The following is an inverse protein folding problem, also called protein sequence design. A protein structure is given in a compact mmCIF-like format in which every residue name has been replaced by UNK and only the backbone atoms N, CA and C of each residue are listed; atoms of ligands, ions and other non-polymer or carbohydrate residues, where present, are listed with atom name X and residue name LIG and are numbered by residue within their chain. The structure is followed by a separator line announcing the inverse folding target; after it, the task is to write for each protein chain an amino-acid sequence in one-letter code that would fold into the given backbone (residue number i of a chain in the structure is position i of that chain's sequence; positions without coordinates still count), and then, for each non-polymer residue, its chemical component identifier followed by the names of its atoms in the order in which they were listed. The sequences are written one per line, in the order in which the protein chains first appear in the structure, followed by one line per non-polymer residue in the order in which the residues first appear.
data_IF_431106361949
#
_entry.id   IF_431106361949
#
_cell.length_a   1.000
_cell.length_b   1.000
_cell.length_c   1.000
_cell.angle_alpha   90.00
_cell.angle_beta   90.00
_cell.angle_gamma   90.00
#
_symmetry.space_group_name_H-M   'P 1'
#
loop_
_entity.id
_entity.type
_entity.pdbx_description
1 polymer ?
#
# COMPACT_ATOMS: atom_id res chain seq x y z
N UNK A 1 0.46 6.11 -41.02
CA UNK A 1 -0.34 5.07 -39.51
C UNK A 1 -0.57 4.17 -40.43
N UNK A 2 -0.01 2.70 -39.34
CA UNK A 2 -0.30 1.47 -40.15
C UNK A 2 0.16 0.63 -38.92
N UNK A 3 -0.12 -0.72 -39.18
CA UNK A 3 0.48 -1.93 -38.27
C UNK A 3 1.86 -2.56 -38.45
N UNK A 4 2.75 -2.34 -37.83
CA UNK A 4 4.54 -3.09 -37.84
C UNK A 4 4.49 -3.83 -36.52
N UNK A 5 4.06 -4.81 -37.31
CA UNK A 5 4.86 -6.11 -36.15
C UNK A 5 6.11 -6.66 -36.33
N UNK A 6 7.30 -6.07 -36.68
CA UNK A 6 8.67 -6.50 -36.39
C UNK A 6 8.79 -6.68 -35.31
N UNK A 7 9.91 -7.82 -35.21
CA UNK A 7 10.62 -7.88 -34.27
C UNK A 7 11.52 -7.15 -33.18
N UNK A 8 11.28 -5.87 -34.29
CA UNK A 8 11.84 -5.11 -33.30
C UNK A 8 11.05 -4.53 -32.26
N UNK A 9 9.49 -3.84 -33.00
CA UNK A 9 8.60 -3.59 -32.80
C UNK A 9 7.69 -4.66 -30.88
N UNK A 10 7.79 -5.70 -31.93
CA UNK A 10 7.30 -7.01 -30.22
C UNK A 10 8.56 -6.84 -29.33
N UNK A 11 10.32 -6.37 -29.29
CA UNK A 11 10.66 -6.65 -28.43
C UNK A 11 10.76 -5.32 -27.58
N UNK A 12 10.43 -3.95 -28.17
CA UNK A 12 9.59 -3.14 -27.87
C UNK A 12 8.55 -3.12 -26.25
N UNK A 13 7.66 -3.44 -27.23
CA UNK A 13 6.55 -3.59 -26.36
C UNK A 13 6.98 -4.44 -25.01
N UNK A 14 7.24 -5.75 -25.22
CA UNK A 14 7.87 -6.79 -24.31
C UNK A 14 8.61 -5.87 -22.96
N UNK A 15 9.82 -5.18 -23.43
CA UNK A 15 11.13 -4.56 -22.71
C UNK A 15 9.77 -3.31 -22.09
N UNK A 16 8.79 -2.34 -23.03
CA UNK A 16 7.96 -1.63 -22.32
C UNK A 16 7.41 -2.18 -21.00
N UNK A 17 6.35 -3.30 -20.94
CA UNK A 17 6.10 -3.56 -20.15
C UNK A 17 6.86 -4.49 -19.09
N UNK A 18 8.03 -5.35 -19.63
CA UNK A 18 8.97 -5.77 -18.39
C UNK A 18 9.72 -4.56 -17.49
N UNK A 19 10.06 -3.71 -17.91
CA UNK A 19 9.73 -2.15 -17.03
C UNK A 19 9.17 -2.07 -16.19
N UNK A 20 8.19 -1.42 -16.56
CA UNK A 20 6.85 -1.37 -16.01
C UNK A 20 6.80 -1.86 -14.82
N UNK A 21 6.58 -3.41 -15.28
CA UNK A 21 6.39 -4.47 -14.05
C UNK A 21 7.71 -4.26 -12.66
N UNK A 22 9.06 -4.30 -13.62
CA UNK A 22 10.33 -4.17 -12.81
C UNK A 22 10.40 -2.57 -11.31
N UNK A 23 9.32 -1.60 -12.05
CA UNK A 23 9.53 0.17 -11.92
C UNK A 23 8.56 -0.05 -10.82
N UNK A 24 7.39 -1.11 -10.73
CA UNK A 24 6.43 -1.24 -9.97
C UNK A 24 6.64 -1.98 -8.78
N UNK A 25 7.67 -2.81 -8.97
CA UNK A 25 8.52 -3.82 -7.84
C UNK A 25 8.83 -3.06 -6.82
N UNK A 26 9.67 -2.56 -7.61
CA UNK A 26 11.00 -1.38 -6.87
C UNK A 26 10.32 -0.23 -6.14
N UNK A 27 9.40 0.48 -6.56
CA UNK A 27 8.75 1.04 -5.80
C UNK A 27 7.82 0.30 -4.77
N UNK A 28 7.35 -0.95 -4.96
CA UNK A 28 6.29 -1.41 -4.13
C UNK A 28 6.92 -1.60 -2.93
N UNK A 29 8.59 -2.66 -3.12
CA UNK A 29 9.08 -3.00 -2.21
C UNK A 29 9.44 -1.43 -0.97
N UNK A 30 10.04 -0.47 -1.95
CA UNK A 30 10.16 0.71 -1.28
C UNK A 30 9.58 1.01 -0.42
N UNK A 31 8.08 1.27 -0.25
CA UNK A 31 7.17 1.50 0.63
C UNK A 31 6.94 0.52 1.66
N UNK A 32 6.99 -0.86 0.83
CA UNK A 32 6.52 -1.84 1.86
C UNK A 32 8.00 -2.05 2.86
N UNK A 33 9.28 -1.88 2.50
CA UNK A 33 10.62 -1.36 3.88
C UNK A 33 10.47 -0.46 4.38
N UNK A 34 9.96 0.52 4.23
CA UNK A 34 9.44 1.76 4.87
C UNK A 34 8.34 1.63 5.64
N UNK A 35 7.19 0.68 5.53
CA UNK A 35 6.05 0.32 6.66
C UNK A 35 6.97 -0.30 7.53
N UNK A 36 7.90 -1.78 7.33
CA UNK A 36 8.71 -2.64 7.96
C UNK A 36 9.47 -1.54 9.17
N UNK A 37 9.89 -1.03 8.70
CA UNK A 37 10.93 0.12 9.40
C UNK A 37 10.09 0.66 10.43
N UNK A 38 9.02 1.17 10.15
CA UNK A 38 7.96 2.26 10.54
C UNK A 38 7.57 0.65 12.09
N UNK A 39 7.02 -0.29 11.23
CA UNK A 39 6.82 -1.37 12.67
C UNK A 39 7.60 -1.85 13.30
N UNK A 40 9.13 -2.07 13.58
CA UNK A 40 9.63 -2.26 13.87
C UNK A 40 10.56 -0.84 15.23
N UNK A 41 10.56 0.43 14.81
CA UNK A 41 11.10 1.81 15.85
C UNK A 41 9.70 1.50 16.47
N UNK A 42 8.30 1.55 16.05
CA UNK A 42 7.17 1.76 17.00
C UNK A 42 6.76 0.76 17.76
N UNK A 43 6.63 -0.67 17.18
CA UNK A 43 6.28 -1.48 18.07
C UNK A 43 5.28 -2.00 18.28
N UNK A 44 4.71 -1.02 17.28
CA UNK A 44 2.87 -1.36 17.71
C UNK A 44 2.50 -1.84 17.03
N UNK A 45 1.69 -3.01 17.66
CA UNK A 45 1.19 -4.00 17.11
C UNK A 45 0.23 -4.04 15.98
N UNK A 46 -0.71 -2.70 15.90
CA UNK A 46 -1.31 -2.00 14.61
C UNK A 46 -0.62 -1.91 12.84
N UNK A 47 0.14 -1.22 13.77
CA UNK A 47 1.60 -0.81 12.57
C UNK A 47 2.05 -1.90 12.13
N UNK A 48 2.48 -2.71 13.11
CA UNK A 48 2.71 -4.17 12.80
C UNK A 48 2.04 -4.95 11.94
N UNK A 49 0.78 -5.09 11.47
CA UNK A 49 -0.31 -5.54 11.37
C UNK A 49 -0.77 -5.00 9.65
N UNK A 50 -1.17 -3.45 9.41
CA UNK A 50 -0.61 -2.80 8.56
C UNK A 50 0.44 -3.09 7.32
N UNK A 51 1.42 -3.48 8.23
CA UNK A 51 2.88 -3.60 7.53
C UNK A 51 2.64 -4.91 6.54
N UNK A 52 2.06 -6.21 7.40
CA UNK A 52 1.92 -6.81 7.30
C UNK A 52 0.17 -7.17 5.56
N UNK A 53 -0.24 -6.39 5.90
CA UNK A 53 -1.25 -6.20 5.10
C UNK A 53 -1.03 -5.69 3.72
N UNK A 54 -0.08 -4.42 3.53
CA UNK A 54 0.53 -3.85 2.33
C UNK A 54 1.16 -5.12 2.23
N UNK A 55 2.37 -6.26 2.80
CA UNK A 55 3.07 -7.07 2.24
C UNK A 55 1.99 -8.16 1.59
N UNK A 56 0.97 -8.67 2.05
CA UNK A 56 0.03 -9.67 1.44
C UNK A 56 -0.80 -8.90 0.37
N UNK A 57 -0.80 -8.11 0.51
CA UNK A 57 -1.48 -7.49 -0.65
C UNK A 57 -0.85 -7.59 -1.96
N UNK A 58 0.66 -7.07 -2.08
CA UNK A 58 1.55 -7.16 -3.17
C UNK A 58 1.52 -8.53 -3.26
N UNK A 59 2.05 -9.54 -2.51
CA UNK A 59 2.52 -10.93 -2.96
C UNK A 59 1.54 -11.95 -3.24
N UNK A 60 0.03 -11.91 -2.18
CA UNK A 60 -0.90 -12.78 -2.64
C UNK A 60 -1.90 -12.07 -3.50
N UNK A 61 -2.32 -10.86 -3.27
CA UNK A 61 -3.69 -10.18 -3.84
C UNK A 61 -3.02 -9.55 -5.23
N UNK A 62 -2.16 -8.59 -5.29
CA UNK A 62 -2.00 -8.12 -6.46
C UNK A 62 -1.61 -8.81 -7.73
N UNK A 63 -0.64 -9.84 -7.15
CA UNK A 63 0.16 -10.94 -8.02
C UNK A 63 -1.37 -11.79 -8.78
N UNK A 64 -2.40 -12.14 -8.33
CA UNK A 64 -3.68 -12.88 -8.87
C UNK A 64 -4.49 -12.38 -9.55
N UNK A 65 -4.45 -10.13 -9.56
CA UNK A 65 -5.28 -9.69 -9.93
C UNK A 65 -4.79 -9.60 -11.31
N UNK A 66 -3.23 -9.62 -11.53
CA UNK A 66 -2.24 -9.17 -12.28
C UNK A 66 -2.30 -10.63 -13.39
N UNK A 67 -2.64 -11.65 -13.26
CA UNK A 67 -2.40 -13.24 -13.47
C UNK A 67 -4.02 -12.83 -14.23
N UNK A 68 -5.24 -12.62 -13.47
CA UNK A 68 -6.11 -12.27 -13.81
C UNK A 68 -6.79 -11.77 -15.37
N UNK A 69 -6.45 -10.42 -15.12
CA UNK A 69 -6.43 -9.02 -15.92
C UNK A 69 -5.34 -9.49 -17.31
N UNK A 70 -4.12 -10.44 -16.95
CA UNK A 70 -3.68 -11.08 -18.41
C UNK A 70 -3.70 -12.58 -18.96
N UNK A 71 -5.08 -12.51 -18.19
CA UNK A 71 -6.40 -13.71 -18.93
C UNK A 71 -6.98 -13.12 -19.87
N UNK A 72 -7.94 -12.28 -19.03
CA UNK A 72 -8.73 -11.54 -19.82
C UNK A 72 -8.81 -10.91 -20.95
N UNK A 73 -7.56 -9.42 -20.65
CA UNK A 73 -6.36 -9.39 -22.12
C UNK A 73 -6.18 -10.49 -23.26
N UNK A 74 -5.97 -11.71 -23.08
CA UNK A 74 -5.62 -13.14 -23.96
C UNK A 74 -6.69 -13.11 -24.72
N UNK A 75 -7.99 -13.44 -23.94
CA UNK A 75 -9.39 -13.54 -24.13
C UNK A 75 -9.91 -12.27 -25.08
N UNK A 76 -9.39 -10.71 -25.05
CA UNK A 76 -10.15 -10.35 -25.56
C UNK A 76 -9.58 -9.98 -26.81
N UNK A 77 -10.09 -8.91 -27.52
CA UNK A 77 -10.13 -8.48 -29.36
C UNK A 77 -8.97 -7.93 -29.85
N UNK A 78 -8.35 -7.59 -28.40
CA UNK A 78 -6.70 -6.32 -28.41
C UNK A 78 -5.88 -7.14 -28.34
N UNK A 79 -5.88 -8.63 -27.86
CA UNK A 79 -4.42 -9.48 -27.61
C UNK A 79 -3.79 -9.65 -28.58
N UNK A 80 -2.82 -9.35 -29.11
CA UNK A 80 -1.59 -9.78 -30.10
C UNK A 80 -2.12 -10.93 -30.91
N UNK A 81 -2.91 -12.25 -30.46
CA UNK A 81 -3.22 -13.25 -31.79
C UNK A 81 -4.39 -12.83 -32.02
N UNK A 82 -5.31 -12.32 -31.35
CA UNK A 82 -6.32 -12.01 -31.85
C UNK A 82 -6.57 -10.43 -33.20
N UNK A 83 -5.60 -9.92 -32.42
CA UNK A 83 -5.47 -8.48 -34.05
C UNK A 83 -4.47 -9.07 -35.12
N UNK A 84 -3.87 -10.27 -34.75
CA UNK A 84 -3.27 -10.84 -35.70
C UNK A 84 -4.00 -11.50 -36.68
N UNK A 85 -5.24 -12.08 -36.34
CA UNK A 85 -6.33 -12.77 -36.37
C UNK A 85 -7.41 -11.80 -37.41
N UNK A 86 -7.73 -10.61 -37.29
CA UNK A 86 -8.19 -9.37 -37.70
C UNK A 86 -7.80 -9.08 -38.63
N UNK A 87 -6.06 -8.98 -39.34
CA UNK A 87 -5.48 -8.55 -39.62
C UNK A 87 -5.19 -9.29 -40.96
N UNK A 88 -5.90 -10.66 -40.57
CA UNK A 88 -5.39 -11.80 -41.17
C UNK A 88 -4.28 -11.97 -42.09
N UNK A 89 -3.06 -12.17 -40.37
CA UNK A 89 -1.45 -11.85 -40.96
C UNK A 89 -0.90 -12.99 -41.12
N UNK A 90 -1.43 -14.04 -41.18
CA UNK A 90 -1.30 -15.36 -41.37
C UNK A 90 -1.03 -16.80 -39.84
N UNK A 91 -0.87 -17.37 -40.13
CA UNK A 91 -0.45 -18.41 -38.69
C UNK A 91 0.66 -18.06 -38.66
N UNK A 92 1.90 -17.72 -39.13
CA UNK A 92 3.20 -17.60 -38.27
C UNK A 92 2.96 -16.20 -37.30
N UNK A 93 2.48 -15.50 -37.72
CA UNK A 93 2.41 -13.93 -36.60
C UNK A 93 1.52 -14.27 -35.65
N UNK A 94 0.30 -15.07 -35.49
CA UNK A 94 0.05 -15.26 -34.88
C UNK A 94 0.39 -16.55 -34.00
N UNK A 95 1.25 -17.58 -34.55
CA UNK A 95 2.15 -17.86 -33.16
C UNK A 95 2.93 -17.60 -32.81
N UNK A 96 3.86 -16.26 -33.49
CA UNK A 96 4.67 -15.20 -32.86
C UNK A 96 3.74 -14.66 -31.54
N UNK A 97 2.79 -14.24 -31.95
CA UNK A 97 1.91 -13.54 -30.83
C UNK A 97 1.40 -14.46 -29.50
N UNK A 98 1.04 -15.15 -29.91
CA UNK A 98 0.71 -16.12 -28.95
C UNK A 98 2.47 -16.63 -27.56
N UNK A 99 3.43 -16.80 -28.24
CA UNK A 99 4.53 -16.62 -27.96
C UNK A 99 5.00 -15.65 -26.47
N UNK A 100 4.74 -13.99 -27.20
CA UNK A 100 4.76 -13.13 -26.89
C UNK A 100 3.55 -12.90 -25.58
N UNK A 101 2.45 -13.25 -25.41
CA UNK A 101 1.46 -13.27 -24.27
C UNK A 101 2.00 -14.12 -23.64
N UNK A 102 2.67 -15.55 -23.99
CA UNK A 102 3.14 -16.28 -22.80
C UNK A 102 4.45 -15.78 -21.96
N UNK A 103 5.10 -15.27 -23.03
CA UNK A 103 6.10 -14.32 -22.31
C UNK A 103 6.27 -13.42 -21.25
N UNK A 104 5.16 -12.96 -21.37
CA UNK A 104 4.37 -11.50 -20.76
C UNK A 104 3.84 -12.40 -19.15
N UNK A 105 2.88 -13.04 -19.59
CA UNK A 105 2.36 -14.13 -18.32
C UNK A 105 3.76 -14.69 -17.68
N UNK A 106 5.24 -15.68 -17.94
CA UNK A 106 6.16 -15.49 -17.23
C UNK A 106 6.63 -14.62 -16.53
N UNK A 107 6.79 -13.12 -16.91
CA UNK A 107 7.17 -12.04 -16.29
C UNK A 107 6.54 -12.28 -14.89
N UNK A 108 4.78 -12.03 -15.29
CA UNK A 108 3.87 -11.67 -14.18
C UNK A 108 3.90 -13.15 -12.78
N UNK A 109 4.22 -14.44 -13.53
CA UNK A 109 4.63 -15.49 -12.79
C UNK A 109 5.27 -15.54 -11.90
N UNK A 110 6.57 -15.00 -12.25
CA UNK A 110 8.05 -14.63 -11.97
C UNK A 110 8.27 -13.56 -11.18
N UNK A 111 7.36 -13.00 -10.70
CA UNK A 111 7.33 -11.47 -10.01
C UNK A 111 7.84 -12.12 -8.10
N UNK A 112 8.95 -11.35 -8.06
CA UNK A 112 9.42 -11.62 -6.89
C UNK A 112 8.67 -10.90 -5.67
N UNK A 113 8.87 -11.74 -4.35
CA UNK A 113 7.85 -11.58 -3.90
C UNK A 113 8.53 -10.27 -2.65
N UNK A 114 8.11 -9.39 -1.73
CA UNK A 114 8.62 -8.66 -0.91
C UNK A 114 8.46 -9.52 0.50
N UNK A 115 10.13 -9.67 1.18
CA UNK A 115 10.02 -10.55 2.15
C UNK A 115 9.29 -9.68 3.81
N UNK A 116 8.72 -10.63 4.29
CA UNK A 116 7.41 -10.23 5.45
C UNK A 116 8.82 -10.43 6.79
N UNK A 117 9.52 -9.36 6.50
CA UNK A 117 10.30 -9.95 8.15
C UNK A 117 9.90 -8.79 9.45
N UNK A 118 8.98 -9.24 9.46
CA UNK A 118 7.92 -8.51 10.39
C UNK A 118 8.15 -9.90 11.47
N UNK A 119 8.13 -10.93 11.63
CA UNK A 119 7.90 -11.96 12.70
C UNK A 119 9.06 -11.64 13.63
N UNK A 120 8.65 -11.49 14.46
CA UNK A 120 9.38 -11.58 15.62
C UNK A 120 9.52 -9.80 16.69
N UNK A 121 9.03 -9.42 15.74
CA UNK A 121 8.70 -7.92 16.40
C UNK A 121 8.39 -8.05 17.78
N UNK A 122 8.92 -7.75 18.97
CA UNK A 122 8.48 -7.95 20.28
C UNK A 122 7.82 -6.43 20.74
N UNK A 123 6.31 -6.31 20.84
CA UNK A 123 5.53 -5.05 21.09
C UNK A 123 5.40 -5.02 22.52
N UNK A 124 6.29 -5.51 23.44
CA UNK A 124 5.93 -5.20 24.91
C UNK A 124 6.51 -3.65 25.13
N UNK A 125 7.44 -3.22 24.13
CA UNK A 125 8.07 -1.77 24.87
C UNK A 125 7.66 -1.09 23.36
N UNK A 126 6.12 -0.47 23.07
CA UNK A 126 5.99 -0.14 22.22
C UNK A 126 5.97 1.37 22.38
N UNK A 127 5.94 2.48 21.61
CA UNK A 127 6.26 3.78 21.07
C UNK A 127 4.86 3.78 20.29
N UNK A 128 4.52 5.03 20.32
CA UNK A 128 4.00 5.60 19.18
C UNK A 128 2.75 6.83 19.27
N UNK A 129 3.57 8.20 18.80
CA UNK A 129 2.56 9.29 18.60
C UNK A 129 2.23 9.58 17.39
N UNK A 130 1.20 10.65 17.46
CA UNK A 130 0.79 11.36 16.06
C UNK A 130 0.91 11.58 15.06
N UNK A 131 2.77 12.49 15.15
CA UNK A 131 3.51 12.74 14.02
C UNK A 131 3.71 11.39 13.70
N UNK A 132 4.19 9.90 14.32
CA UNK A 132 4.51 8.96 13.18
C UNK A 132 3.40 8.20 12.81
N UNK A 133 1.81 8.47 12.87
CA UNK A 133 1.02 8.61 12.03
C UNK A 133 0.34 9.51 10.85
N UNK A 134 1.18 11.14 10.80
CA UNK A 134 1.06 11.38 9.84
C UNK A 134 2.43 11.69 8.67
N UNK A 135 3.27 10.81 8.90
CA UNK A 135 4.65 10.40 8.48
C UNK A 135 4.23 8.99 7.56
N UNK A 136 3.96 8.22 8.46
CA UNK A 136 2.99 7.19 7.38
C UNK A 136 1.86 7.29 6.46
N UNK A 137 1.24 8.20 7.07
CA UNK A 137 0.02 8.76 5.74
C UNK A 137 0.80 9.43 4.66
N UNK A 138 2.11 10.44 5.27
CA UNK A 138 2.73 11.05 3.96
C UNK A 138 3.54 9.94 2.93
N UNK A 139 4.03 9.12 3.36
CA UNK A 139 4.89 8.28 2.51
C UNK A 139 3.81 7.01 1.83
N UNK A 140 2.33 6.43 2.45
CA UNK A 140 1.45 6.35 1.82
C UNK A 140 1.50 7.25 0.20
N UNK A 141 0.64 8.45 0.62
CA UNK A 141 0.05 9.16 -0.11
C UNK A 141 1.52 9.58 -1.39
N UNK A 142 2.75 9.91 -0.69
CA UNK A 142 3.71 10.25 -2.01
C UNK A 142 4.25 8.77 -2.46
N UNK A 143 4.14 7.42 -2.16
CA UNK A 143 3.78 6.18 -3.05
C UNK A 143 2.85 6.46 -4.00
N UNK A 144 1.94 6.99 -3.79
CA UNK A 144 0.39 6.68 -4.72
C UNK A 144 0.23 7.65 -5.38
N UNK A 145 0.70 8.96 -5.20
CA UNK A 145 1.19 10.22 -5.91
C UNK A 145 2.26 9.72 -7.41
N UNK A 146 3.57 8.71 -6.96
CA UNK A 146 4.51 8.50 -7.96
C UNK A 146 4.13 7.54 -8.52
N UNK A 147 3.24 6.55 -8.14
CA UNK A 147 2.36 5.00 -9.48
C UNK A 147 1.56 6.26 -10.01
N UNK A 148 0.62 7.29 -9.70
CA UNK A 148 0.12 8.32 -10.55
C UNK A 148 0.85 8.78 -11.27
N UNK A 149 1.92 9.60 -11.53
CA UNK A 149 2.76 10.08 -12.28
C UNK A 149 3.79 9.11 -13.07
N UNK A 150 3.45 7.65 -13.15
CA UNK A 150 4.35 6.79 -13.57
C UNK A 150 3.28 6.60 -14.72
N UNK A 151 2.06 6.00 -14.18
CA UNK A 151 0.26 5.62 -14.74
C UNK A 151 0.94 7.16 -16.18
N UNK A 152 0.49 7.89 -16.18
CA UNK A 152 0.65 9.32 -16.67
C UNK A 152 1.97 9.35 -18.12
N UNK A 153 2.64 9.17 -17.36
CA UNK A 153 4.25 9.09 -18.08
C UNK A 153 3.98 7.39 -19.20
N UNK A 154 3.53 6.31 -18.72
CA UNK A 154 3.42 5.39 -19.60
C UNK A 154 2.44 5.40 -20.89
N UNK A 155 1.14 6.35 -20.18
CA UNK A 155 0.24 6.90 -21.12
C UNK A 155 0.20 7.53 -22.25
N UNK A 156 1.54 8.51 -22.11
CA UNK A 156 2.23 9.52 -22.99
C UNK A 156 2.75 8.84 -23.77
N UNK A 157 3.77 8.08 -23.31
CA UNK A 157 4.40 6.70 -24.07
C UNK A 157 4.26 6.19 -24.88
N UNK A 158 2.70 5.50 -24.75
CA UNK A 158 2.45 4.82 -25.50
C UNK A 158 1.34 5.53 -26.83
N UNK A 159 0.59 6.41 -26.34
CA UNK A 159 0.06 7.62 -27.57
C UNK A 159 0.96 8.05 -28.17
N UNK A 160 2.46 8.17 -27.91
CA UNK A 160 3.94 8.82 -29.08
C UNK A 160 3.57 7.66 -29.73
N UNK A 161 3.53 6.41 -29.06
CA UNK A 161 4.28 4.92 -29.51
C UNK A 161 2.77 4.60 -30.76
N UNK A 162 1.82 4.91 -30.46
CA UNK A 162 1.02 4.37 -31.90
C UNK A 162 0.63 5.37 -32.37
N UNK A 163 0.95 6.54 -32.39
CA UNK A 163 1.16 7.89 -33.45
C UNK A 163 2.13 7.05 -34.69
N UNK A 164 3.53 6.31 -34.26
CA UNK A 164 4.13 5.58 -35.19
C UNK A 164 3.50 4.62 -35.25
N UNK A 165 3.00 3.51 -34.86
CA UNK A 165 2.61 2.06 -34.90
C UNK A 165 1.44 2.09 -34.15
N UNK A 166 0.25 1.54 -34.72
CA UNK A 166 -0.58 1.36 -34.45
C UNK A 166 -0.92 -0.29 -33.31
N UNK A 167 -0.20 -1.10 -33.52
CA UNK A 167 -0.02 -2.23 -32.84
C UNK A 167 0.00 -1.77 -31.22
N UNK A 168 0.65 -0.63 -31.05
CA UNK A 168 0.86 -0.64 -29.42
C UNK A 168 -1.16 -0.40 -28.87
N UNK A 169 -1.98 0.28 -29.53
CA UNK A 169 -3.28 -0.48 -28.73
C UNK A 169 -3.65 -1.83 -28.23
N UNK A 170 -2.66 -2.51 -28.46
CA UNK A 170 -2.75 -4.09 -28.48
C UNK A 170 -2.46 -4.30 -26.58
N UNK A 171 -0.96 -3.68 -26.38
CA UNK A 171 -0.19 -3.67 -24.99
C UNK A 171 -0.76 -2.59 -24.24
N UNK A 172 -1.18 -1.90 -24.61
CA UNK A 172 -1.92 -0.51 -23.65
C UNK A 172 -2.38 -0.65 -22.30
N UNK A 173 -3.68 -1.42 -22.55
CA UNK A 173 -4.57 -2.26 -21.71
C UNK A 173 -3.84 -2.95 -20.60
N UNK A 174 -2.97 -3.46 -21.04
CA UNK A 174 -1.72 -4.37 -19.75
C UNK A 174 -0.96 -3.57 -19.25
N UNK A 175 -0.44 -2.87 -19.78
CA UNK A 175 0.48 -1.86 -19.01
C UNK A 175 -0.43 -1.15 -18.37
N UNK A 176 -1.13 -0.24 -18.29
CA UNK A 176 -1.70 0.79 -17.88
C UNK A 176 -2.45 -0.08 -16.59
N UNK A 177 -3.02 -1.20 -17.10
CA UNK A 177 -4.13 -1.90 -15.65
C UNK A 177 -3.25 -2.16 -14.70
N UNK A 178 -1.74 -2.68 -14.84
CA UNK A 178 -1.07 -2.82 -14.00
C UNK A 178 -0.37 -1.67 -12.85
N UNK A 179 -0.62 -0.86 -13.07
CA UNK A 179 -0.26 0.41 -12.27
C UNK A 179 -1.21 1.14 -11.79
N UNK A 180 -2.82 0.54 -12.67
CA UNK A 180 -3.98 0.91 -11.91
C UNK A 180 -4.63 0.35 -10.54
N UNK A 181 -4.28 -1.10 -10.80
CA UNK A 181 -4.18 -2.45 -9.87
C UNK A 181 -3.59 -1.68 -8.54
N UNK A 182 -2.43 -1.03 -8.40
CA UNK A 182 -1.83 -0.76 -7.53
C UNK A 182 -2.15 0.21 -6.97
N UNK A 183 -2.23 1.55 -7.71
CA UNK A 183 -2.99 2.60 -7.32
C UNK A 183 -3.80 2.12 -6.65
N UNK A 184 -4.98 0.98 -6.79
CA UNK A 184 -6.56 0.86 -6.52
C UNK A 184 -6.18 0.57 -5.52
N UNK A 185 -5.38 -0.53 -5.43
CA UNK A 185 -5.17 -1.19 -3.85
C UNK A 185 -4.63 -0.80 -2.88
N UNK A 186 -3.81 0.54 -3.08
CA UNK A 186 -3.14 1.43 -2.05
C UNK A 186 -4.14 2.30 -1.37
N UNK A 187 -4.81 2.81 -1.81
CA UNK A 187 -5.86 3.65 -2.28
C UNK A 187 -7.11 3.25 -1.53
N UNK A 188 -7.79 2.13 -1.39
CA UNK A 188 -8.60 1.52 -1.02
C UNK A 188 -8.22 0.73 -0.07
N UNK A 189 -7.18 -0.56 0.08
CA UNK A 189 -7.10 -1.46 0.89
C UNK A 189 -6.10 -0.43 1.91
N UNK A 190 -5.32 -0.40 1.90
CA UNK A 190 -4.17 0.78 2.48
C UNK A 190 -4.49 1.72 3.37
N UNK A 191 -4.80 2.44 2.65
CA UNK A 191 -5.38 4.46 3.01
C UNK A 191 -5.87 4.14 3.58
N UNK A 192 -7.30 3.63 3.10
CA UNK A 192 -8.34 3.32 4.28
C UNK A 192 -8.38 2.68 5.72
N UNK A 193 -7.44 1.58 5.44
CA UNK A 193 -7.36 0.56 6.73
C UNK A 193 -6.09 1.71 7.73
N UNK A 194 -5.27 2.30 6.84
CA UNK A 194 -4.60 3.22 7.41
C UNK A 194 -5.69 4.66 8.32
N UNK A 195 -6.25 4.87 8.00
CA UNK A 195 -7.10 6.16 8.43
C UNK A 195 -8.13 5.59 9.58
N UNK A 196 -8.45 4.45 9.14
CA UNK A 196 -9.52 4.01 10.34
C UNK A 196 -8.90 3.42 11.64
N UNK A 197 -7.66 2.87 11.49
CA UNK A 197 -6.53 3.07 12.48
C UNK A 197 -5.97 4.28 13.54
N UNK A 198 -5.66 5.14 12.01
CA UNK A 198 -5.22 6.90 12.65
C UNK A 198 -6.24 7.23 13.79
N UNK A 199 -7.51 7.01 13.77
CA UNK A 199 -8.50 7.32 14.50
C UNK A 199 -9.14 6.77 15.74
N UNK A 200 -8.90 5.14 15.03
CA UNK A 200 -8.62 4.95 16.32
C UNK A 200 -7.42 4.96 17.49
N UNK A 201 -6.41 5.32 17.49
CA UNK A 201 -5.62 5.09 18.07
C UNK A 201 -5.96 7.04 18.53
N UNK A 202 -5.91 7.82 18.20
CA UNK A 202 -6.41 9.07 18.53
C UNK A 202 -7.89 8.81 19.81
N UNK A 203 -8.81 8.20 19.25
CA UNK A 203 -10.00 8.02 20.39
C UNK A 203 -9.63 6.84 21.54
N UNK A 204 -8.45 6.41 21.39
CA UNK A 204 -7.49 5.36 22.89
C UNK A 204 -6.98 6.10 23.09
N UNK A 205 -6.53 7.40 22.84
CA UNK A 205 -5.37 8.50 23.46
C UNK A 205 -6.35 9.27 24.14
N UNK A 206 -7.07 9.97 23.78
CA UNK A 206 -8.03 11.01 24.37
C UNK A 206 -9.02 10.21 25.31
N UNK A 207 -9.51 8.87 25.26
CA UNK A 207 -9.88 8.23 26.60
C UNK A 207 -8.92 8.18 27.72
N UNK A 208 -7.56 7.58 27.35
CA UNK A 208 -6.55 7.75 28.65
C UNK A 208 -6.29 8.79 29.17
N UNK A 209 -6.33 9.97 28.33
CA UNK A 209 -6.18 11.05 28.97
C UNK A 209 -7.08 11.38 29.62
N UNK A 210 -8.55 11.07 29.58
CA UNK A 210 -9.70 11.51 30.32
C UNK A 210 -9.50 10.43 31.62
N UNK A 211 -8.89 9.34 31.71
CA UNK A 211 -8.68 8.34 32.49
C UNK A 211 -8.00 9.02 33.77
N UNK A 212 -7.04 9.54 33.02
CA UNK A 212 -5.67 10.36 33.72
C UNK A 212 -6.46 11.64 35.16
N UNK A 213 -7.34 12.44 34.24
CA UNK A 213 -7.84 13.25 34.43
C UNK A 213 -8.67 13.26 35.90
N UNK A 214 -9.75 11.94 35.68
CA UNK A 214 -10.43 11.20 36.42
C UNK A 214 -9.94 11.14 38.04
N UNK A 215 -9.05 10.54 37.42
CA UNK A 215 -8.19 9.31 38.68
C UNK A 215 -7.44 10.96 39.77
N UNK A 216 -6.90 11.86 38.86
CA UNK A 216 -6.00 12.66 39.45
C UNK A 216 -7.00 14.29 40.42
N UNK A 217 -8.05 14.40 39.84
CA UNK A 217 -9.33 14.94 40.43
C UNK A 217 -10.04 14.13 41.53
N UNK A 218 -10.06 12.69 41.58
CA UNK A 218 -10.53 11.72 42.82
C UNK A 218 -9.32 11.72 43.73
N UNK A 219 -7.88 11.90 43.13
CA UNK A 219 -6.96 11.88 44.01
C UNK A 219 -6.82 13.03 44.91
N UNK A 220 -7.30 14.39 44.50
CA UNK A 220 -7.24 15.86 45.08
C UNK A 220 -8.43 15.83 45.71
N UNK A 221 -9.58 15.13 45.32
CA UNK A 221 -10.78 14.93 46.33
C UNK A 221 -10.55 14.42 47.64
N UNK A 222 -9.71 12.91 47.76
CA UNK A 222 -9.63 12.28 48.54
C UNK A 222 -8.30 13.02 49.43
N UNK A 223 -7.40 13.54 48.72
CA UNK A 223 -6.60 14.17 49.49
C UNK A 223 -7.35 15.42 51.01
N UNK A 224 -7.76 16.34 49.91
CA UNK A 224 -8.72 17.51 50.86
C UNK A 224 -9.47 16.69 52.02
N UNK A 225 -10.40 15.84 52.03
CA UNK A 225 -10.83 15.10 53.15
C UNK A 225 -10.28 14.58 54.10
N UNK A 226 -8.95 14.24 54.04
CA UNK A 226 -8.49 13.51 54.67
C UNK A 226 -6.94 14.76 55.57
N UNK A 227 -7.03 15.91 54.83
CA UNK A 227 -6.47 16.82 55.44
C UNK A 227 -7.89 17.85 56.28
N UNK A 228 -8.66 17.69 56.21
CA UNK A 228 -9.78 18.43 57.05
C UNK A 228 -10.19 17.23 57.31
N UNK A 229 -10.39 16.41 57.55
CA UNK A 229 -10.69 15.23 58.51
C UNK A 229 -9.21 15.14 59.85
N UNK A 230 -8.28 14.92 59.46
CA UNK A 230 -7.36 15.60 60.46
C UNK A 230 -6.65 16.69 60.93
N UNK A 231 -6.92 17.55 60.22
CA UNK A 231 -7.40 19.18 61.23
C UNK A 231 -8.46 19.33 62.29
N UNK A 232 -9.85 18.69 61.75
CA UNK A 232 -10.74 18.72 62.87
C UNK A 232 -10.16 17.81 64.37
N UNK A 233 -9.73 16.48 63.42
CA UNK A 233 -9.15 15.78 65.02
C UNK A 233 -7.89 16.46 65.95
N UNK A 234 -7.19 17.58 64.90
CA UNK A 234 -6.13 17.77 65.80
C UNK A 234 -6.84 19.31 66.15
N UNK A 235 -7.87 20.12 65.97
CA UNK A 235 -8.45 20.75 67.07
C UNK A 235 -8.91 20.11 68.15
N UNK A 236 -9.88 19.15 67.77
CA UNK A 236 -10.41 18.50 68.99
C UNK A 236 -9.35 17.97 70.00
N UNK A 237 -8.89 17.37 69.69
CA UNK A 237 -7.23 17.63 70.41
C UNK A 237 -6.71 18.80 71.31
N UNK A 238 -6.59 19.73 70.65
CA UNK A 238 -6.10 20.89 71.52
C UNK A 238 -7.24 21.68 72.29
N UNK A 239 -8.28 21.42 71.86
CA UNK A 239 -9.23 22.28 72.56
C UNK A 239 -9.34 21.27 74.05
N UNK A 240 -9.38 20.14 74.16
CA UNK A 240 -9.15 19.40 75.05
C UNK A 240 -8.06 19.33 75.85
N UNK A 241 -6.64 20.11 75.41
CA UNK A 241 -5.79 20.18 76.63
C UNK A 241 -5.78 21.76 77.30
N UNK A 242 -6.82 22.70 76.59
CA UNK A 242 -6.79 24.01 77.28
C UNK A 242 -8.13 23.91 77.65
N UNK A 243 -9.15 22.84 77.90
CA UNK A 243 -10.30 22.49 78.85
C UNK A 243 -9.71 21.99 80.28
#
# INVERSE_FOLDING_TARGET
MGFNFTEEEITQMYNMYGTCLDEIHEETKGISDKLINYARELKYEPVVKLSREAISFYNDGLKQSELKSMEDWKNSELSFTQVMEQMRAGESAKDRSKQLENQIEQQIQSWKKIDDNLTGIDTKNWRCDTEDFENIKQDIASYIESMEAKQNQYENNLENQKAENEIYISIEPVVLQSISIIIEGFKTGISESFLALSRKFEDKSNMVRGLGANAAQTAATKSQSFVSSGASALKAKVKQILD
#
